data_IF_966376528963
#
_entry.id   IF_966376528963
#
_cell.length_a   1.000
_cell.length_b   1.000
_cell.length_c   1.000
_cell.angle_alpha   90.00
_cell.angle_beta   90.00
_cell.angle_gamma   90.00
#
_symmetry.space_group_name_H-M   'P 1'
#
loop_
_entity.id
_entity.type
_entity.pdbx_description
1 polymer ?
#
# COMPACT_ATOMS: atom_id res chain seq x y z
N UNK A 1 -4.67 -2.03 16.30
CA UNK A 1 -3.42 -3.22 15.65
C UNK A 1 -4.39 -2.96 14.70
N UNK A 2 -4.00 -2.69 13.45
CA UNK A 2 -4.82 -3.18 12.04
C UNK A 2 -4.19 -3.86 11.40
N UNK A 3 -4.62 -5.53 11.21
CA UNK A 3 -4.20 -7.06 10.97
C UNK A 3 -3.10 -6.92 9.96
N UNK A 4 -1.99 -7.29 9.68
CA UNK A 4 -1.07 -7.29 9.07
C UNK A 4 -1.25 -7.83 7.42
N UNK A 5 -2.36 -8.49 7.25
CA UNK A 5 -2.73 -9.00 6.12
C UNK A 5 -3.38 -8.01 5.52
N UNK A 6 -4.39 -7.39 5.96
CA UNK A 6 -5.57 -6.49 5.30
C UNK A 6 -4.99 -5.12 5.17
N UNK A 7 -3.66 -4.94 5.76
CA UNK A 7 -2.91 -3.30 5.04
C UNK A 7 -2.57 -3.24 4.02
N UNK A 8 -2.63 -4.17 3.28
CA UNK A 8 -1.43 -3.89 2.27
C UNK A 8 -1.98 -4.59 0.79
N UNK A 9 -1.68 -3.53 -0.45
CA UNK A 9 -2.21 -3.63 -1.82
C UNK A 9 -1.12 -4.63 -2.02
N UNK A 10 -0.58 -5.58 -1.71
CA UNK A 10 0.65 -6.39 -2.16
C UNK A 10 0.73 -7.83 -1.67
N UNK A 11 1.33 -8.52 -2.10
CA UNK A 11 1.28 -10.26 -1.87
C UNK A 11 2.96 -9.86 -0.62
N UNK A 12 3.21 -10.30 0.52
CA UNK A 12 4.17 -10.52 1.21
C UNK A 12 5.27 -10.94 0.71
N UNK A 13 5.01 -11.66 -0.40
CA UNK A 13 6.52 -12.15 -1.34
C UNK A 13 7.05 -10.99 -2.20
N UNK A 14 6.32 -9.80 -2.32
CA UNK A 14 6.50 -8.89 -3.44
C UNK A 14 7.27 -8.12 -2.33
N UNK A 15 7.62 -8.14 -1.43
CA UNK A 15 8.56 -6.81 -0.80
C UNK A 15 10.00 -6.75 -1.38
N UNK A 16 9.99 -6.02 -2.34
CA UNK A 16 11.33 -5.88 -2.29
C UNK A 16 12.02 -5.60 -1.06
N UNK A 17 13.94 -5.53 -1.16
CA UNK A 17 14.14 -5.12 -0.26
C UNK A 17 14.46 -3.43 -0.40
N UNK A 18 14.24 -2.79 0.90
CA UNK A 18 14.08 -0.70 0.69
C UNK A 18 15.58 -0.70 -0.34
N UNK A 19 15.76 0.45 -1.17
CA UNK A 19 16.63 1.46 -1.33
C UNK A 19 16.98 1.87 -0.35
N UNK A 20 18.32 2.64 -0.40
CA UNK A 20 18.45 3.53 0.43
C UNK A 20 18.81 4.91 0.32
N UNK A 21 19.01 5.06 -1.35
CA UNK A 21 19.03 6.46 -1.94
C UNK A 21 17.62 7.35 -2.18
N UNK A 22 18.06 8.36 -1.99
CA UNK A 22 16.94 9.11 -2.02
C UNK A 22 16.62 9.71 -3.30
N UNK A 23 15.38 10.15 -3.62
CA UNK A 23 14.84 10.58 -5.25
C UNK A 23 14.58 11.91 -5.32
N UNK A 24 14.42 12.47 -5.88
CA UNK A 24 13.49 13.62 -6.10
C UNK A 24 13.46 14.96 -5.42
N UNK A 25 14.64 14.96 -4.54
CA UNK A 25 14.89 16.01 -3.67
C UNK A 25 14.48 15.86 -2.30
N UNK A 26 13.33 14.86 -2.13
CA UNK A 26 12.63 14.39 -0.90
C UNK A 26 13.70 13.40 -0.40
N UNK A 27 14.23 13.70 1.18
CA UNK A 27 15.21 12.94 1.67
C UNK A 27 14.58 11.23 2.35
N UNK A 28 13.06 10.84 2.67
CA UNK A 28 12.75 9.68 2.67
C UNK A 28 12.11 8.85 1.60
N UNK A 29 12.01 9.35 0.63
CA UNK A 29 11.65 8.76 -0.86
C UNK A 29 12.47 8.09 -1.40
N UNK A 30 12.40 6.61 -1.79
CA UNK A 30 13.92 5.48 -2.22
C UNK A 30 13.10 5.38 -3.18
N UNK A 31 11.59 4.80 -3.78
CA UNK A 31 11.58 4.47 -4.71
C UNK A 31 10.29 5.13 -5.23
N UNK A 32 9.95 5.35 -6.66
CA UNK A 32 8.79 6.32 -7.51
C UNK A 32 8.37 5.13 -8.82
N UNK A 33 7.26 4.32 -8.70
CA UNK A 33 7.63 3.59 -10.05
C UNK A 33 5.69 3.80 -9.87
N UNK A 34 5.67 3.70 -11.63
CA UNK A 34 4.18 3.73 -12.21
C UNK A 34 3.72 2.90 -12.74
N UNK A 35 2.57 2.18 -11.85
CA UNK A 35 1.93 0.50 -11.94
C UNK A 35 0.85 1.02 -12.86
N UNK A 36 0.24 0.36 -13.72
CA UNK A 36 -0.28 0.87 -15.23
C UNK A 36 -1.40 -0.66 -14.38
N UNK A 37 -2.88 0.19 -15.11
CA UNK A 37 -4.00 -0.52 -14.70
C UNK A 37 -3.88 -2.30 -14.83
N UNK A 38 -4.30 -2.70 -14.10
CA UNK A 38 -4.84 -4.42 -14.56
C UNK A 38 -6.39 -4.49 -15.12
N UNK A 39 -6.10 -5.22 -16.38
CA UNK A 39 -7.41 -5.36 -16.99
C UNK A 39 -7.88 -6.67 -16.23
N UNK A 40 -9.39 -6.60 -15.46
CA UNK A 40 -10.06 -6.92 -15.26
C UNK A 40 -11.48 -7.40 -15.44
N UNK A 41 -12.39 -8.61 -15.94
CA UNK A 41 -13.73 -8.27 -15.73
C UNK A 41 -15.06 -8.05 -14.90
N UNK A 42 -14.33 -7.28 -13.99
CA UNK A 42 -15.22 -6.35 -12.43
C UNK A 42 -14.95 -7.66 -11.55
N UNK A 43 -15.38 -7.55 -10.50
CA UNK A 43 -15.37 -8.05 -8.95
C UNK A 43 -15.73 -9.68 -9.56
N UNK A 44 -14.84 -11.05 -9.52
CA UNK A 44 -15.50 -12.27 -9.40
C UNK A 44 -14.89 -12.30 -8.35
N UNK A 45 -15.81 -12.31 -7.47
CA UNK A 45 -16.21 -13.59 -5.76
C UNK A 45 -16.52 -14.68 -6.01
N UNK A 46 -15.51 -15.64 -6.01
CA UNK A 46 -15.48 -16.89 -6.94
C UNK A 46 -16.59 -17.99 -5.43
N UNK A 47 -17.73 -18.83 -6.25
CA UNK A 47 -18.33 -19.35 -5.00
C UNK A 47 -17.85 -19.88 -4.22
N UNK A 48 -16.32 -20.45 -3.82
CA UNK A 48 -15.69 -20.93 -2.82
C UNK A 48 -15.14 -19.54 -1.79
N UNK A 49 -15.09 -18.27 -2.55
CA UNK A 49 -14.69 -17.41 -1.32
C UNK A 49 -16.14 -17.22 -0.04
N UNK A 50 -17.16 -17.60 -0.84
CA UNK A 50 -18.53 -17.22 -0.31
C UNK A 50 -19.01 -18.40 0.73
N UNK A 51 -18.59 -19.16 0.13
CA UNK A 51 -18.38 -20.75 1.16
C UNK A 51 -17.37 -20.48 2.18
N UNK A 52 -15.92 -19.99 1.90
CA UNK A 52 -15.08 -20.02 2.69
C UNK A 52 -15.78 -19.23 3.85
N UNK A 53 -15.90 -18.43 3.64
CA UNK A 53 -16.70 -17.04 4.49
C UNK A 53 -17.71 -17.57 5.31
N UNK A 54 -18.32 -18.40 5.03
CA UNK A 54 -19.80 -19.44 5.69
C UNK A 54 -18.94 -20.37 6.71
N UNK A 55 -17.76 -21.34 6.17
CA UNK A 55 -17.30 -21.99 6.91
C UNK A 55 -16.38 -21.09 8.14
N UNK A 56 -16.05 -20.24 7.88
CA UNK A 56 -14.91 -19.10 9.14
C UNK A 56 -16.27 -18.94 9.78
N UNK A 57 -17.30 -18.53 9.09
CA UNK A 57 -18.34 -17.92 10.52
C UNK A 57 -19.38 -19.06 11.14
N UNK A 58 -19.08 -20.17 10.49
CA UNK A 58 -20.01 -21.22 11.29
C UNK A 58 -19.15 -21.87 12.01
N UNK A 59 -18.09 -22.35 11.77
CA UNK A 59 -16.91 -23.14 12.56
C UNK A 59 -15.25 -22.85 12.57
N UNK A 60 -15.29 -21.41 12.74
CA UNK A 60 -13.92 -21.11 12.66
C UNK A 60 -12.53 -21.44 12.91
N UNK A 61 -11.96 -22.01 12.53
CA UNK A 61 -10.46 -22.92 12.69
C UNK A 61 -9.24 -21.87 11.67
N UNK A 62 -8.06 -22.31 12.27
CA UNK A 62 -7.08 -21.61 11.09
C UNK A 62 -7.05 -21.78 9.86
N UNK A 63 -7.65 -22.61 9.46
CA UNK A 63 -7.42 -23.11 7.98
C UNK A 63 -8.31 -22.48 6.87
N UNK A 64 -9.73 -22.49 7.78
CA UNK A 64 -10.95 -22.09 7.29
C UNK A 64 -10.89 -20.26 6.74
N UNK A 65 -10.48 -19.84 8.55
CA UNK A 65 -10.28 -18.08 8.58
C UNK A 65 -8.85 -17.97 7.46
N UNK A 66 -8.11 -18.53 7.54
CA UNK A 66 -6.81 -18.62 6.86
C UNK A 66 -7.51 -18.37 5.20
N UNK A 67 -7.94 -19.54 4.73
CA UNK A 67 -8.35 -19.53 3.16
C UNK A 67 -9.50 -18.06 2.94
N UNK A 68 -10.37 -17.79 3.58
CA UNK A 68 -11.27 -17.07 3.14
C UNK A 68 -10.31 -15.66 3.56
N UNK A 69 -9.89 -14.82 4.31
CA UNK A 69 -8.85 -14.11 4.29
C UNK A 69 -7.81 -14.10 2.76
N UNK A 70 -7.11 -15.53 2.58
CA UNK A 70 -6.48 -15.00 1.38
C UNK A 70 -7.41 -14.78 -0.40
N UNK A 71 -8.34 -15.33 0.20
CA UNK A 71 -9.22 -15.43 -0.90
C UNK A 71 -9.96 -13.73 -1.21
N UNK A 72 -9.97 -13.13 0.38
CA UNK A 72 -10.39 -12.06 -0.07
C UNK A 72 -9.19 -10.55 0.06
N UNK A 73 -8.40 -11.25 0.61
CA UNK A 73 -6.98 -10.42 -0.17
C UNK A 73 -7.19 -10.18 -1.49
N UNK A 74 -6.59 -11.53 -2.18
CA UNK A 74 -6.72 -11.44 -3.95
C UNK A 74 -7.72 -10.92 -4.53
N UNK A 75 -8.83 -10.56 -4.36
CA UNK A 75 -10.49 -10.29 -4.66
C UNK A 75 -9.44 -8.32 -4.23
N UNK A 76 -9.54 -8.24 -3.00
CA UNK A 76 -9.10 -6.58 -2.93
C UNK A 76 -8.08 -5.88 -3.90
N UNK A 77 -6.80 -7.07 -3.95
CA UNK A 77 -6.04 -6.66 -4.93
C UNK A 77 -6.05 -6.37 -6.03
N UNK A 78 -6.91 -7.44 -6.70
CA UNK A 78 -7.21 -7.53 -8.14
C UNK A 78 -8.29 -6.08 -8.50
N UNK A 79 -9.20 -5.84 -7.25
CA UNK A 79 -9.93 -4.83 -7.59
C UNK A 79 -9.25 -3.43 -7.25
N UNK A 80 -8.44 -2.98 -6.54
CA UNK A 80 -7.57 -1.62 -6.15
C UNK A 80 -6.92 -1.70 -7.45
N UNK A 81 -6.02 -2.51 -8.27
CA UNK A 81 -5.13 -2.44 -9.22
C UNK A 81 -5.50 -2.24 -10.64
N UNK A 82 -7.12 -2.34 -10.92
CA UNK A 82 -7.77 -2.16 -12.04
C UNK A 82 -7.93 -0.66 -12.62
N UNK A 83 -7.02 0.40 -11.41
CA UNK A 83 -6.66 1.65 -11.70
C UNK A 83 -5.31 2.00 -11.93
N UNK A 84 -4.93 2.86 -12.59
CA UNK A 84 -3.26 2.84 -12.75
C UNK A 84 -2.94 3.96 -11.52
N UNK A 85 -1.85 3.21 -10.96
CA UNK A 85 -1.39 3.98 -9.57
C UNK A 85 -0.62 4.38 -9.68
N UNK A 86 0.42 5.07 -8.41
CA UNK A 86 1.93 5.62 -8.50
C UNK A 86 2.21 5.10 -7.36
N UNK A 87 3.34 4.07 -7.46
CA UNK A 87 3.79 3.02 -5.94
C UNK A 87 4.64 4.12 -5.23
N UNK A 88 4.71 4.99 -4.46
CA UNK A 88 5.87 5.45 -3.40
C UNK A 88 6.67 4.92 -2.30
N UNK A 89 7.72 4.04 -2.19
CA UNK A 89 8.32 3.65 -1.60
C UNK A 89 9.14 4.45 -0.21
N UNK A 90 9.04 4.17 0.70
CA UNK A 90 10.11 5.52 2.10
C UNK A 90 10.36 4.74 2.47
N UNK A 91 11.69 5.24 3.46
CA UNK A 91 12.71 4.78 4.19
C UNK A 91 12.59 6.15 5.33
N UNK A 92 12.22 5.65 6.73
CA UNK A 92 12.36 6.44 7.82
C UNK A 92 13.65 5.95 8.62
N UNK A 93 14.27 5.05 7.81
CA UNK A 93 15.87 4.76 8.96
C UNK A 93 16.50 6.41 9.16
N UNK A 94 16.70 6.64 8.38
CA UNK A 94 17.48 8.23 8.74
C UNK A 94 16.80 9.30 9.41
N UNK A 95 15.36 8.87 9.97
CA UNK A 95 14.66 10.02 10.64
C UNK A 95 14.89 9.83 12.33
N UNK A 96 14.45 11.17 13.09
CA UNK A 96 14.39 11.11 14.20
C UNK A 96 14.44 9.49 15.24
N UNK A 97 13.09 8.79 14.76
CA UNK A 97 12.37 7.83 15.22
C UNK A 97 12.35 6.62 13.88
N UNK A 98 13.48 6.51 13.46
CA UNK A 98 12.99 5.22 12.59
C UNK A 98 11.94 3.98 12.79
N UNK A 99 11.53 3.73 13.85
CA UNK A 99 10.80 2.20 14.51
C UNK A 99 9.58 2.74 14.40
N UNK A 100 9.37 4.22 14.47
CA UNK A 100 8.15 5.21 14.54
C UNK A 100 7.21 5.23 13.06
N UNK A 101 7.33 4.54 12.24
CA UNK A 101 7.24 4.80 10.37
C UNK A 101 5.63 5.25 10.45
N UNK A 102 4.41 4.54 10.93
CA UNK A 102 3.45 4.59 11.48
C UNK A 102 3.31 6.14 11.78
N UNK A 103 3.83 6.76 12.79
CA UNK A 103 3.51 8.14 13.40
C UNK A 103 4.56 9.31 12.33
N UNK A 104 5.38 8.94 11.92
CA UNK A 104 5.97 9.93 10.23
C UNK A 104 5.01 10.07 9.74
N UNK A 105 4.76 8.75 8.59
CA UNK A 105 3.52 9.32 7.89
C UNK A 105 2.18 9.75 8.10
N UNK A 106 1.66 9.81 9.92
CA UNK A 106 0.72 10.58 9.90
C UNK A 106 0.83 12.07 10.67
N UNK A 107 2.22 12.03 10.31
CA UNK A 107 2.78 13.51 10.81
C UNK A 107 2.06 14.15 12.38
N UNK A 108 2.23 12.66 13.25
CA UNK A 108 1.36 12.91 14.49
C UNK A 108 2.26 14.42 15.46
N UNK A 109 3.48 14.26 15.55
CA UNK A 109 3.86 15.69 16.21
C UNK A 109 4.81 15.91 14.89
N UNK A 110 4.60 17.56 14.38
CA UNK A 110 5.41 18.35 13.95
C UNK A 110 7.49 17.76 13.87
N UNK A 111 7.06 18.32 15.13
CA UNK A 111 8.80 18.18 15.75
C UNK A 111 9.53 16.88 15.75
N UNK A 112 8.71 16.11 15.96
CA UNK A 112 9.26 14.70 15.99
C UNK A 112 8.64 13.35 14.71
N UNK A 113 7.56 13.89 13.70
CA UNK A 113 7.64 13.13 12.59
C UNK A 113 7.40 13.89 11.55
N UNK A 114 8.54 14.89 11.84
CA UNK A 114 8.77 15.77 10.11
C UNK A 114 8.82 15.05 9.16
N UNK A 115 9.71 13.84 9.03
CA UNK A 115 9.57 13.08 7.92
C UNK A 115 8.44 12.43 7.11
N UNK A 116 7.69 12.93 7.99
CA UNK A 116 6.26 12.28 6.77
C UNK A 116 5.70 13.73 5.81
N UNK A 117 5.92 14.77 6.77
CA UNK A 117 5.73 16.04 5.81
C UNK A 117 6.03 16.08 4.19
N UNK A 118 7.24 15.66 4.45
CA UNK A 118 8.38 15.38 2.90
C UNK A 118 7.84 14.24 2.01
N UNK A 119 7.10 13.28 2.44
CA UNK A 119 6.53 12.22 1.50
C UNK A 119 4.91 12.97 1.37
N UNK A 120 4.33 13.34 2.10
CA UNK A 120 3.24 14.48 1.57
C UNK A 120 3.15 15.11 0.77
N UNK A 121 4.61 16.36 0.87
CA UNK A 121 4.65 17.15 -0.16
C UNK A 121 5.23 16.58 -1.15
N UNK A 122 5.99 15.61 -1.52
CA UNK A 122 5.85 14.37 -2.46
C UNK A 122 5.05 14.02 -3.63
N UNK A 123 3.88 13.50 -2.71
CA UNK A 123 2.79 12.95 -3.28
C UNK A 123 1.92 14.13 -3.87
N UNK A 124 1.47 15.25 -3.38
CA UNK A 124 0.62 16.32 -3.31
C UNK A 124 1.54 17.11 -5.07
N UNK A 125 3.58 17.18 -4.84
CA UNK A 125 3.73 17.77 -6.26
C UNK A 125 3.50 16.74 -7.47
N UNK A 126 3.66 15.52 -7.06
CA UNK A 126 3.57 14.18 -7.72
C UNK A 126 1.91 14.59 -8.56
N UNK A 127 1.14 14.86 -7.75
CA UNK A 127 -0.28 14.76 -8.26
C UNK A 127 -0.37 16.13 -9.13
N UNK A 128 0.13 17.53 -8.67
CA UNK A 128 0.09 18.68 -9.81
C UNK A 128 1.04 18.20 -11.08
N UNK A 129 1.50 17.48 -10.90
CA UNK A 129 2.43 17.73 -12.40
C UNK A 129 1.86 16.39 -12.88
N UNK A 130 0.58 15.66 -12.62
CA UNK A 130 0.19 14.37 -13.87
C UNK A 130 -1.58 15.46 -13.79
N UNK A 131 -1.35 16.49 -13.43
CA UNK A 131 -3.01 17.58 -13.75
C UNK A 131 -2.13 18.99 -15.21
N UNK A 132 -1.25 18.98 -14.95
CA UNK A 132 -0.78 20.11 -15.84
C UNK A 132 -0.36 19.18 -17.37
N UNK A 133 -1.02 20.35 -18.30
CA UNK A 133 -1.40 19.49 -19.84
C UNK A 133 -0.01 19.26 -20.06
N UNK A 134 0.59 17.87 -20.50
CA UNK A 134 1.47 17.92 -21.72
C UNK A 134 1.54 19.20 -22.14
N UNK A 135 2.63 20.07 -21.99
CA UNK A 135 2.85 21.09 -23.13
C UNK A 135 3.57 20.53 -24.07
N UNK A 136 2.83 21.31 -24.97
CA UNK A 136 3.16 20.91 -26.57
C UNK A 136 4.97 20.82 -27.20
#
# INVERSE_FOLDING_TARGET
>A
MVGWKTSSIRRELDLRKPLRRSLDGYKYIVNVEYCSPVSSDGPHFPSRAARAKEAAQSTPNVENTEEYHQMMEEEMIRGLQRVGWKKVDVNFHASMWPYSAHNNMHVKNEWLHNAGAGVIAHVADSMKQTCLPSSL
#
